data_IF_300235208286
#
_entry.id   IF_300235208286
#
_cell.length_a   1.000
_cell.length_b   1.000
_cell.length_c   1.000
_cell.angle_alpha   90.00
_cell.angle_beta   90.00
_cell.angle_gamma   90.00
#
_symmetry.space_group_name_H-M   'P 1'
#
loop_
_entity.id
_entity.type
_entity.pdbx_description
1 polymer ?
#
# COMPACT_ATOMS: atom_id res chain seq x y z
N UNK A 1 55.82 10.77 -49.58
CA UNK A 1 56.84 12.03 -48.86
C UNK A 1 56.85 12.13 -47.24
N UNK A 2 57.90 13.12 -46.72
CA UNK A 2 58.34 13.05 -45.46
C UNK A 2 58.00 13.17 -44.51
N UNK A 3 57.96 12.99 -43.39
CA UNK A 3 58.15 13.39 -42.17
C UNK A 3 58.50 14.81 -41.63
N UNK A 4 57.80 15.13 -40.56
CA UNK A 4 58.50 16.52 -39.59
C UNK A 4 57.58 17.01 -38.91
N UNK A 5 58.11 17.74 -38.05
CA UNK A 5 59.17 17.32 -36.96
C UNK A 5 59.15 17.96 -35.51
N UNK A 6 59.65 16.94 -34.79
CA UNK A 6 59.45 17.51 -33.10
C UNK A 6 60.52 18.79 -32.83
N UNK A 7 60.45 18.92 -30.92
CA UNK A 7 61.22 20.59 -31.12
C UNK A 7 60.23 21.34 -30.08
N UNK A 8 60.45 21.04 -28.65
CA UNK A 8 61.37 20.84 -27.37
C UNK A 8 61.47 21.84 -26.46
N UNK A 9 61.38 21.86 -25.15
CA UNK A 9 62.04 22.23 -23.96
C UNK A 9 61.17 23.49 -23.56
N UNK A 10 60.91 24.46 -21.85
CA UNK A 10 61.61 23.29 -21.23
C UNK A 10 61.28 23.67 -20.14
N UNK A 11 61.88 23.39 -18.63
CA UNK A 11 61.90 23.48 -17.51
C UNK A 11 61.64 24.89 -16.94
N UNK A 12 61.37 25.37 -15.98
CA UNK A 12 60.76 25.39 -14.54
C UNK A 12 61.42 26.18 -13.44
N UNK A 13 60.90 25.92 -12.06
CA UNK A 13 60.65 26.88 -11.37
C UNK A 13 59.89 27.11 -10.19
N UNK A 14 60.58 26.22 -8.78
CA UNK A 14 59.81 26.32 -7.89
C UNK A 14 60.19 27.50 -6.85
N UNK A 15 59.39 28.09 -5.91
CA UNK A 15 59.28 29.76 -5.38
C UNK A 15 58.36 29.49 -4.21
N UNK A 16 58.80 30.07 -3.22
CA UNK A 16 58.34 29.68 -1.58
C UNK A 16 57.80 30.75 -1.14
N UNK A 17 56.52 31.39 -0.50
CA UNK A 17 56.49 33.01 0.12
C UNK A 17 55.64 33.09 1.15
N UNK A 18 54.99 32.39 2.25
CA UNK A 18 54.46 33.58 3.38
C UNK A 18 53.50 34.81 3.19
N UNK A 19 52.39 34.50 4.24
CA UNK A 19 51.93 35.98 4.83
C UNK A 19 50.60 35.64 5.00
N UNK A 20 50.06 35.55 5.55
CA UNK A 20 49.85 35.99 7.61
C UNK A 20 48.63 37.10 7.32
N UNK A 21 47.68 37.13 7.85
CA UNK A 21 46.70 37.88 9.35
C UNK A 21 45.81 39.39 8.38
N UNK A 22 44.63 38.78 8.54
CA UNK A 22 44.36 39.90 9.21
C UNK A 22 42.80 39.51 10.21
N UNK A 23 42.73 40.24 11.69
CA UNK A 23 41.93 39.93 12.61
C UNK A 23 40.90 40.66 12.48
N UNK A 24 39.33 40.08 12.83
CA UNK A 24 38.29 41.84 13.47
C UNK A 24 37.77 40.55 14.39
N UNK A 25 37.66 41.71 15.50
CA UNK A 25 37.24 41.26 17.14
C UNK A 25 35.97 42.34 18.05
N UNK A 26 34.78 41.97 18.26
CA UNK A 26 34.60 42.74 19.23
C UNK A 26 33.93 43.62 18.95
N UNK A 27 32.39 43.90 19.25
CA UNK A 27 31.37 45.01 19.56
C UNK A 27 30.08 44.57 20.29
N UNK A 28 29.75 44.35 21.63
CA UNK A 28 29.31 44.59 22.98
C UNK A 28 29.94 45.67 23.78
N UNK A 29 29.48 46.59 24.35
CA UNK A 29 27.93 46.30 25.69
C UNK A 29 26.72 47.12 25.47
N UNK A 30 25.51 46.93 26.49
CA UNK A 30 25.00 47.84 27.17
C UNK A 30 23.57 47.34 27.72
N UNK A 31 23.06 47.82 28.48
CA UNK A 31 22.14 46.98 29.88
C UNK A 31 20.90 48.17 30.19
N UNK A 32 19.83 47.66 30.44
CA UNK A 32 18.69 48.30 31.47
C UNK A 32 17.76 48.88 30.31
N UNK A 33 16.25 48.84 31.01
CA UNK A 33 16.02 47.80 32.20
C UNK A 33 14.26 48.62 32.58
N UNK A 34 13.94 47.97 33.10
CA UNK A 34 12.30 48.11 33.55
C UNK A 34 11.19 48.29 32.40
N UNK A 35 10.15 47.32 32.30
CA UNK A 35 9.28 47.00 33.73
C UNK A 35 8.18 47.05 33.46
N UNK A 36 7.08 46.10 33.14
CA UNK A 36 5.92 46.10 33.29
C UNK A 36 5.15 44.79 33.51
N UNK A 37 4.23 44.20 34.20
CA UNK A 37 3.11 43.62 34.54
C UNK A 37 2.11 43.35 33.43
N UNK A 38 1.10 42.62 33.43
CA UNK A 38 0.10 41.95 32.25
C UNK A 38 -0.10 41.28 31.43
N UNK A 39 -0.62 39.94 31.26
CA UNK A 39 -1.43 39.19 32.43
C UNK A 39 -2.93 39.48 31.88
N UNK A 40 -3.38 38.64 30.98
CA UNK A 40 -4.89 38.46 30.55
C UNK A 40 -5.04 37.02 30.91
N UNK A 41 -6.10 36.28 30.83
CA UNK A 41 -7.72 36.92 31.12
C UNK A 41 -8.70 36.85 31.88
N UNK A 42 -9.05 37.54 32.63
CA UNK A 42 -10.65 36.43 33.29
C UNK A 42 -11.56 37.46 33.10
N UNK A 43 -12.69 37.17 31.62
CA UNK A 43 -13.91 37.04 31.65
C UNK A 43 -14.63 36.22 33.08
N UNK A 44 -15.36 36.96 33.91
CA UNK A 44 -16.55 36.03 34.49
C UNK A 44 -17.93 36.39 33.96
N UNK A 45 -17.99 35.32 33.46
CA UNK A 45 -18.92 34.66 32.88
C UNK A 45 -20.27 33.33 33.54
N UNK A 46 -20.37 33.63 35.53
CA UNK A 46 -20.39 32.48 35.96
C UNK A 46 -22.11 31.57 35.35
N UNK A 47 -21.95 30.63 34.68
CA UNK A 47 -22.66 29.63 35.08
C UNK A 47 -22.63 28.03 35.61
N UNK A 48 -23.62 28.53 36.73
CA UNK A 48 -23.36 26.77 37.55
C UNK A 48 -23.31 25.85 37.55
N UNK A 49 -22.19 24.53 37.94
CA UNK A 49 -22.11 23.37 38.03
C UNK A 49 -22.48 22.82 39.06
N UNK A 50 -23.85 22.50 39.37
CA UNK A 50 -23.91 21.86 40.60
C UNK A 50 -23.21 20.28 41.11
N UNK A 51 -23.36 20.09 42.12
CA UNK A 51 -22.69 18.83 42.80
C UNK A 51 -23.95 17.72 42.33
N UNK A 52 -23.42 16.02 41.87
CA UNK A 52 -24.42 15.40 41.60
C UNK A 52 -24.45 14.56 42.89
N UNK A 53 -25.60 14.64 44.11
CA UNK A 53 -26.26 14.11 44.26
C UNK A 53 -26.94 12.90 43.92
N UNK A 54 -27.08 11.82 44.69
CA UNK A 54 -28.33 10.62 44.44
C UNK A 54 -29.54 11.36 45.22
N UNK A 55 -30.44 10.42 45.20
CA UNK A 55 -31.04 9.28 44.69
C UNK A 55 -32.53 9.34 44.28
N UNK A 56 -33.45 8.16 43.85
CA UNK A 56 -34.95 7.93 43.65
C UNK A 56 -35.10 7.87 42.43
N UNK A 57 -36.14 6.65 42.29
CA UNK A 57 -37.70 6.40 41.92
C UNK A 57 -38.74 7.19 42.43
N UNK A 58 -40.10 7.42 41.94
CA UNK A 58 -40.81 6.07 40.46
C UNK A 58 -40.77 6.63 39.59
N UNK A 59 -41.92 5.54 38.45
CA UNK A 59 -43.46 5.51 38.51
C UNK A 59 -44.18 6.40 37.55
N UNK A 60 -45.46 6.01 37.03
CA UNK A 60 -45.65 4.36 36.32
C UNK A 60 -46.90 4.71 35.12
N UNK A 61 -47.35 4.00 35.23
CA UNK A 61 -49.13 3.74 34.13
C UNK A 61 -48.86 4.24 32.86
N UNK A 62 -49.33 3.93 31.75
CA UNK A 62 -50.48 2.79 31.61
C UNK A 62 -50.48 2.29 30.02
N UNK A 63 -51.51 1.46 29.64
CA UNK A 63 -52.63 0.45 30.19
C UNK A 63 -53.42 0.03 29.35
N UNK A 64 -54.18 -1.29 28.65
CA UNK A 64 -55.29 -1.61 28.40
C UNK A 64 -54.75 -2.94 27.28
N UNK A 65 -54.51 -3.82 26.98
CA UNK A 65 -56.24 -4.68 27.06
C UNK A 65 -56.31 -5.15 25.47
N UNK A 66 -56.60 -6.24 25.62
CA UNK A 66 -56.62 -7.88 25.51
C UNK A 66 -57.07 -8.89 24.58
N UNK A 67 -56.39 -9.85 23.98
CA UNK A 67 -56.79 -10.80 23.43
C UNK A 67 -56.06 -12.41 23.65
N UNK A 68 -56.78 -13.31 23.74
CA UNK A 68 -56.87 -14.03 24.72
C UNK A 68 -56.18 -15.72 23.92
N UNK A 69 -55.18 -16.09 24.77
CA UNK A 69 -54.13 -17.11 24.11
C UNK A 69 -53.38 -17.64 25.29
N UNK A 70 -53.66 -18.54 25.83
CA UNK A 70 -52.79 -18.70 27.13
C UNK A 70 -51.66 -19.91 27.20
N UNK A 71 -50.93 -19.63 27.35
CA UNK A 71 -49.46 -20.34 27.25
C UNK A 71 -49.18 -21.18 29.06
N UNK A 72 -48.60 -22.23 29.05
CA UNK A 72 -47.97 -23.13 30.25
C UNK A 72 -46.54 -22.64 30.37
N UNK A 73 -46.27 -22.10 31.32
CA UNK A 73 -45.06 -21.82 32.00
C UNK A 73 -43.72 -23.30 32.30
N UNK A 74 -42.72 -22.89 31.86
CA UNK A 74 -41.44 -21.79 32.03
C UNK A 74 -40.80 -22.32 33.29
N UNK A 75 -39.72 -23.16 33.01
CA UNK A 75 -39.11 -23.04 34.61
C UNK A 75 -37.26 -23.28 33.90
N UNK A 76 -36.40 -21.53 34.40
CA UNK A 76 -35.15 -22.16 33.96
C UNK A 76 -34.29 -22.93 34.71
N UNK A 77 -33.26 -23.80 34.41
CA UNK A 77 -31.92 -24.49 34.56
C UNK A 77 -31.65 -24.48 36.25
N UNK A 78 -31.18 -25.70 36.47
CA UNK A 78 -30.00 -26.34 37.81
C UNK A 78 -29.45 -26.81 36.37
N UNK A 79 -28.07 -28.06 37.12
CA UNK A 79 -27.35 -27.91 36.71
C UNK A 79 -26.90 -29.49 35.79
N UNK A 80 -25.58 -29.55 34.91
CA UNK A 80 -25.33 -30.56 34.18
C UNK A 80 -24.93 -31.97 35.44
N UNK A 81 -25.66 -32.93 35.61
CA UNK A 81 -25.25 -34.02 36.68
C UNK A 81 -24.81 -34.80 35.71
N UNK A 82 -23.14 -35.37 36.28
CA UNK A 82 -22.06 -35.95 35.68
C UNK A 82 -22.88 -37.55 35.73
N UNK A 83 -23.21 -38.37 34.66
CA UNK A 83 -23.87 -39.58 34.56
C UNK A 83 -22.59 -40.73 34.72
N UNK A 84 -22.54 -41.62 35.46
CA UNK A 84 -21.26 -42.72 35.58
C UNK A 84 -21.82 -43.68 34.77
N UNK A 85 -20.35 -44.23 33.93
CA UNK A 85 -20.55 -45.43 32.84
C UNK A 85 -21.51 -46.67 33.09
N UNK A 86 -22.30 -47.13 32.33
CA UNK A 86 -22.84 -48.16 32.14
C UNK A 86 -21.89 -49.03 31.90
N UNK A 87 -21.30 -49.80 33.00
CA UNK A 87 -20.89 -51.16 32.75
C UNK A 87 -21.83 -52.41 33.05
N UNK A 88 -21.93 -53.22 32.60
CA UNK A 88 -22.76 -54.45 33.28
C UNK A 88 -23.68 -54.82 32.16
N UNK A 89 -23.58 -55.02 30.85
CA UNK A 89 -24.40 -56.23 30.46
C UNK A 89 -23.64 -56.94 29.24
N UNK A 90 -23.63 -58.08 30.59
CA UNK A 90 -22.35 -59.27 30.02
C UNK A 90 -23.58 -60.20 29.29
N UNK A 91 -24.32 -60.08 28.53
CA UNK A 91 -24.28 -61.09 27.32
C UNK A 91 -23.43 -61.95 26.76
N UNK A 92 -23.53 -63.42 27.38
CA UNK A 92 -22.43 -64.15 27.03
C UNK A 92 -22.44 -64.78 25.35
N UNK A 93 -21.69 -63.82 24.96
CA UNK A 93 -21.40 -64.37 23.09
C UNK A 93 -19.98 -64.87 23.25
N UNK A 94 -20.17 -66.43 23.85
CA UNK A 94 -18.95 -67.11 23.66
C UNK A 94 -18.69 -67.94 22.05
N UNK A 95 -17.45 -67.37 21.31
CA UNK A 95 -17.04 -67.41 19.97
C UNK A 95 -17.38 -68.95 19.78
N UNK A 96 -18.13 -69.64 18.89
CA UNK A 96 -18.00 -71.39 18.84
C UNK A 96 -16.75 -71.19 18.26
N UNK A 97 -15.83 -72.57 18.65
CA UNK A 97 -14.66 -72.47 17.96
C UNK A 97 -14.93 -73.86 16.69
N UNK A 98 -15.35 -73.13 15.70
CA UNK A 98 -15.10 -73.80 14.63
C UNK A 98 -15.50 -72.73 13.10
N UNK A 99 -14.87 -72.08 13.53
CA UNK A 99 -14.60 -70.99 12.24
C UNK A 99 -13.25 -71.39 11.54
N UNK A 100 -12.86 -72.26 10.61
CA UNK A 100 -11.81 -72.23 10.45
C UNK A 100 -11.20 -70.82 9.35
N UNK A 101 -10.42 -70.43 9.01
CA UNK A 101 -10.10 -69.08 8.86
C UNK A 101 -10.33 -69.11 7.54
N UNK A 102 -11.08 -68.39 6.29
CA UNK A 102 -10.63 -68.47 5.29
C UNK A 102 -10.45 -66.90 5.04
N UNK A 103 -9.30 -66.71 5.13
CA UNK A 103 -8.76 -65.24 5.02
C UNK A 103 -8.47 -64.60 3.20
N UNK A 104 -9.87 -64.71 3.20
CA UNK A 104 -9.97 -64.16 1.67
C UNK A 104 -11.36 -63.31 1.98
N UNK A 105 -11.74 -63.14 2.86
CA UNK A 105 -12.87 -61.96 3.40
C UNK A 105 -12.41 -60.77 3.14
N UNK A 106 -12.00 -60.27 1.52
CA UNK A 106 -11.80 -58.78 1.37
C UNK A 106 -12.97 -58.38 0.99
N UNK A 107 -13.51 -57.46 2.36
CA UNK A 107 -14.66 -57.00 2.17
C UNK A 107 -15.08 -55.99 0.95
N UNK A 108 -15.91 -55.33 0.57
CA UNK A 108 -15.96 -54.28 -0.38
C UNK A 108 -15.56 -53.67 -0.37
N UNK A 109 -14.57 -53.60 -1.71
CA UNK A 109 -13.48 -53.01 -2.15
C UNK A 109 -14.36 -51.70 -2.69
N UNK A 110 -14.35 -50.64 -1.90
CA UNK A 110 -14.96 -49.29 -2.82
C UNK A 110 -13.97 -49.20 -3.87
N UNK A 111 -15.01 -48.62 -4.86
CA UNK A 111 -13.62 -48.49 -6.04
C UNK A 111 -12.93 -47.48 -5.81
N UNK A 112 -11.37 -47.52 -5.92
CA UNK A 112 -10.62 -46.22 -5.67
C UNK A 112 -11.21 -45.14 -6.28
N UNK A 113 -11.79 -43.94 -6.47
CA UNK A 113 -11.89 -42.45 -6.80
C UNK A 113 -11.10 -42.51 -7.79
N UNK A 114 -11.46 -42.24 -9.23
CA UNK A 114 -10.32 -42.04 -10.22
C UNK A 114 -9.34 -41.03 -9.80
N UNK A 115 -8.22 -41.45 -9.70
CA UNK A 115 -6.70 -40.21 -9.74
C UNK A 115 -6.62 -39.45 -10.54
N UNK A 116 -7.26 -37.95 -9.87
CA UNK A 116 -7.04 -36.96 -10.75
C UNK A 116 -5.85 -37.26 -11.98
N UNK A 117 -6.43 -36.58 -12.99
CA UNK A 117 -5.29 -36.60 -14.00
C UNK A 117 -3.80 -36.29 -13.72
N UNK A 118 -2.71 -36.79 -13.83
CA UNK A 118 -1.67 -36.81 -13.76
C UNK A 118 -0.79 -35.14 -14.40
N UNK A 119 -0.76 -34.28 -13.30
CA UNK A 119 -0.51 -33.07 -13.13
C UNK A 119 0.94 -32.81 -13.31
N UNK A 120 1.70 -33.94 -13.80
CA UNK A 120 3.24 -33.89 -13.68
C UNK A 120 3.65 -33.42 -14.87
N UNK A 121 2.90 -33.45 -16.06
CA UNK A 121 3.18 -33.10 -17.21
C UNK A 121 2.62 -31.39 -17.79
N UNK A 122 2.97 -30.71 -16.42
CA UNK A 122 2.83 -29.25 -17.00
C UNK A 122 4.63 -28.65 -16.22
N UNK A 123 5.77 -27.79 -17.03
CA UNK A 123 6.85 -27.35 -17.30
C UNK A 123 7.61 -26.76 -15.76
N UNK A 124 5.83 -26.18 -15.22
CA UNK A 124 6.09 -25.55 -14.04
C UNK A 124 5.75 -26.17 -12.85
N UNK A 125 5.28 -27.51 -12.78
CA UNK A 125 4.74 -28.55 -12.25
C UNK A 125 5.87 -28.91 -10.78
N UNK A 126 6.13 -28.36 -9.43
CA UNK A 126 6.45 -28.55 -8.15
C UNK A 126 6.01 -29.73 -7.28
N UNK A 127 6.53 -30.83 -7.23
CA UNK A 127 6.53 -31.76 -5.75
C UNK A 127 5.77 -30.90 -5.06
N UNK A 128 7.32 -30.07 -4.37
CA UNK A 128 7.43 -29.69 -3.18
C UNK A 128 6.90 -28.03 -3.13
N UNK A 129 6.35 -27.76 -4.21
CA UNK A 129 5.62 -26.33 -4.33
C UNK A 129 3.93 -26.70 -3.75
N UNK A 130 3.79 -25.45 -3.66
CA UNK A 130 2.42 -24.93 -2.91
C UNK A 130 1.26 -25.22 -4.14
N UNK A 131 -0.22 -26.24 -3.47
CA UNK A 131 -1.46 -26.96 -4.21
C UNK A 131 -1.34 -24.91 -4.76
N UNK A 132 -2.04 -24.79 -6.05
CA UNK A 132 -2.37 -24.01 -6.88
C UNK A 132 -3.89 -23.35 -6.24
N UNK A 133 -4.83 -24.24 -5.92
CA UNK A 133 -5.79 -23.38 -5.28
C UNK A 133 -5.61 -22.71 -3.89
N UNK A 134 -4.53 -23.51 -3.03
CA UNK A 134 -4.12 -23.13 -1.77
C UNK A 134 -3.53 -21.67 -1.59
N UNK A 135 -2.93 -21.57 -3.23
CA UNK A 135 -2.16 -20.15 -3.34
C UNK A 135 -2.89 -19.31 -3.99
N UNK A 136 -4.35 -19.47 -4.73
CA UNK A 136 -5.27 -18.32 -4.86
C UNK A 136 -5.77 -17.63 -3.77
N UNK A 137 -6.45 -18.82 -3.04
CA UNK A 137 -6.72 -18.57 -1.84
C UNK A 137 -6.18 -17.70 -0.38
N UNK A 138 -5.02 -17.88 -0.81
CA UNK A 138 -3.53 -17.24 0.26
C UNK A 138 -3.57 -15.89 -0.55
N UNK A 139 -3.48 -15.62 -1.59
CA UNK A 139 -3.86 -14.41 -2.71
C UNK A 139 -5.19 -13.56 -2.66
N UNK A 140 -5.52 -13.78 -1.71
CA UNK A 140 -7.01 -13.53 -1.67
C UNK A 140 -8.30 -13.60 -2.57
N UNK A 141 -8.09 -14.17 -3.82
CA UNK A 141 -9.01 -14.57 -4.76
C UNK A 141 -10.28 -15.19 -4.41
N UNK A 142 -10.60 -16.10 -3.51
CA UNK A 142 -11.39 -16.69 -3.53
C UNK A 142 -11.28 -17.65 -2.40
N UNK A 143 -12.15 -18.60 -1.49
CA UNK A 143 -12.13 -19.51 -0.68
C UNK A 143 -11.90 -20.36 -1.70
N UNK A 144 -10.85 -21.66 -0.91
CA UNK A 144 -10.24 -22.65 -1.56
C UNK A 144 -10.88 -23.86 -2.39
N UNK A 145 -12.37 -23.83 -1.93
CA UNK A 145 -13.42 -24.29 -3.15
C UNK A 145 -13.90 -23.93 -4.33
N UNK A 146 -13.84 -22.55 -4.24
CA UNK A 146 -13.82 -21.64 -5.00
C UNK A 146 -12.62 -21.25 -6.14
N UNK A 147 -11.77 -21.35 -5.39
CA UNK A 147 -10.35 -21.29 -6.63
C UNK A 147 -10.49 -23.01 -7.23
N UNK A 148 -10.38 -24.22 -6.42
CA UNK A 148 -10.91 -25.46 -7.44
C UNK A 148 -12.06 -25.52 -8.32
N UNK A 149 -12.80 -24.74 -8.13
CA UNK A 149 -14.21 -24.75 -9.54
C UNK A 149 -13.65 -23.71 -10.18
N UNK A 150 -12.76 -22.87 -10.26
CA UNK A 150 -12.10 -22.01 -11.19
C UNK A 150 -11.25 -22.67 -12.00
N UNK A 151 -10.23 -23.57 -11.47
CA UNK A 151 -9.40 -24.11 -12.23
C UNK A 151 -10.28 -25.11 -13.12
N UNK A 152 -11.04 -26.14 -12.70
CA UNK A 152 -12.18 -26.84 -13.45
C UNK A 152 -12.73 -25.87 -13.95
N UNK A 153 -13.24 -24.85 -14.41
CA UNK A 153 -13.87 -23.63 -15.24
C UNK A 153 -12.87 -23.31 -16.25
N UNK A 154 -11.52 -23.43 -16.24
CA UNK A 154 -11.02 -23.07 -17.18
C UNK A 154 -10.26 -21.92 -17.01
N UNK A 155 -10.17 -21.04 -15.85
CA UNK A 155 -9.99 -19.90 -15.40
C UNK A 155 -8.64 -18.85 -15.08
N UNK A 156 -7.80 -20.13 -15.20
CA UNK A 156 -6.62 -19.86 -14.14
C UNK A 156 -5.58 -20.23 -15.50
N UNK A 157 -4.38 -19.47 -15.61
CA UNK A 157 -3.02 -20.10 -16.20
C UNK A 157 -2.08 -19.67 -15.23
N UNK A 158 -1.18 -20.25 -15.25
CA UNK A 158 0.41 -20.41 -14.83
C UNK A 158 1.34 -20.51 -15.82
N UNK A 159 2.03 -19.31 -16.08
CA UNK A 159 3.10 -18.86 -16.95
C UNK A 159 3.23 -18.62 -18.04
N UNK A 160 1.44 -18.59 -18.85
CA UNK A 160 0.96 -18.34 -19.76
C UNK A 160 0.03 -19.54 -20.45
N UNK A 161 0.33 -20.82 -19.75
CA UNK A 161 -0.77 -22.13 -19.94
C UNK A 161 -1.68 -22.49 -19.24
N UNK A 162 -2.77 -22.81 -19.97
CA UNK A 162 -3.85 -23.08 -19.38
C UNK A 162 -4.19 -24.31 -18.24
N UNK A 163 -4.50 -24.11 -16.77
CA UNK A 163 -4.67 -25.56 -15.75
C UNK A 163 -6.06 -25.25 -15.72
N UNK A 164 -6.50 -27.02 -15.85
CA UNK A 164 -8.14 -27.23 -15.70
C UNK A 164 -7.85 -28.30 -14.48
N UNK A 165 -6.72 -29.12 -14.34
CA UNK A 165 -6.40 -30.11 -13.22
C UNK A 165 -6.69 -29.80 -11.89
N UNK A 166 -7.26 -30.45 -11.03
CA UNK A 166 -7.06 -30.42 -9.70
C UNK A 166 -5.56 -30.78 -9.18
N UNK A 167 -5.04 -30.41 -8.61
CA UNK A 167 -3.94 -31.09 -7.52
C UNK A 167 -2.39 -30.37 -7.95
N UNK A 168 -2.48 -29.57 -9.63
CA UNK A 168 -1.44 -29.07 -9.56
C UNK A 168 -0.57 -27.97 -8.18
N UNK A 169 0.39 -28.09 -8.49
CA UNK A 169 1.84 -27.50 -7.15
C UNK A 169 2.44 -26.40 -7.99
N UNK A 170 2.57 -25.41 -7.55
CA UNK A 170 3.59 -24.04 -8.07
C UNK A 170 4.41 -23.90 -7.34
N UNK A 171 6.00 -23.38 -7.36
CA UNK A 171 6.71 -22.68 -6.78
C UNK A 171 6.33 -21.20 -6.57
N UNK A 172 5.34 -20.85 -5.33
CA UNK A 172 4.90 -19.69 -5.66
C UNK A 172 6.11 -18.18 -5.58
N UNK A 173 7.26 -18.24 -5.48
CA UNK A 173 8.32 -17.19 -5.77
C UNK A 173 8.86 -17.63 -7.30
N UNK A 174 8.33 -18.15 -8.12
CA UNK A 174 8.46 -18.08 -9.34
C UNK A 174 7.06 -18.27 -10.12
N UNK A 175 6.54 -18.47 -10.02
CA UNK A 175 4.89 -19.14 -10.95
C UNK A 175 4.24 -17.57 -11.18
N UNK A 176 3.87 -17.43 -12.13
CA UNK A 176 2.97 -16.48 -12.40
C UNK A 176 1.74 -16.43 -12.98
N UNK A 177 0.63 -16.73 -11.71
CA UNK A 177 -0.32 -17.25 -11.68
C UNK A 177 -1.69 -15.94 -12.14
N UNK A 178 -2.55 -16.08 -13.04
CA UNK A 178 -3.24 -14.94 -13.56
C UNK A 178 -4.88 -15.98 -13.17
N UNK A 179 -6.06 -15.41 -13.15
CA UNK A 179 -7.05 -15.38 -12.72
C UNK A 179 -8.21 -14.70 -13.74
N UNK A 180 -8.99 -15.11 -14.28
CA UNK A 180 -9.33 -14.10 -15.04
C UNK A 180 -8.38 -13.13 -15.98
N UNK A 181 -7.28 -13.35 -16.00
CA UNK A 181 -6.32 -12.58 -17.00
C UNK A 181 -5.79 -11.30 -16.13
N UNK A 182 -6.31 -11.55 -14.85
CA UNK A 182 -5.50 -10.51 -13.92
C UNK A 182 -4.35 -11.53 -13.18
N UNK A 183 -3.37 -11.19 -12.92
CA UNK A 183 -2.20 -11.56 -12.28
C UNK A 183 -2.32 -11.67 -10.89
N UNK A 184 -2.26 -12.48 -9.88
CA UNK A 184 -2.39 -12.50 -8.74
C UNK A 184 -0.79 -12.69 -7.94
N UNK A 185 -0.70 -11.50 -6.83
CA UNK A 185 0.87 -11.65 -5.90
C UNK A 185 0.76 -13.52 -4.95
N UNK A 186 1.09 -13.96 -5.49
CA UNK A 186 1.60 -15.40 -4.78
C UNK A 186 2.52 -15.32 -3.68
N UNK A 187 3.53 -14.46 -3.91
CA UNK A 187 5.02 -14.57 -3.00
C UNK A 187 4.31 -13.64 -1.69
N UNK A 188 4.23 -14.11 -0.32
CA UNK A 188 4.27 -13.60 0.58
C UNK A 188 5.32 -12.98 1.36
N UNK A 189 6.61 -13.09 0.45
CA UNK A 189 7.42 -11.95 0.95
C UNK A 189 8.15 -10.51 0.33
N UNK A 190 7.11 -10.48 -0.83
CA UNK A 190 6.90 -9.12 -1.19
C UNK A 190 6.18 -8.24 -0.71
N UNK A 191 6.33 -6.83 -0.63
CA UNK A 191 5.80 -5.72 0.35
C UNK A 191 5.18 -4.89 -0.78
N UNK A 192 4.11 -4.30 -0.80
CA UNK A 192 3.66 -3.24 -1.50
C UNK A 192 3.03 -2.32 -0.59
N UNK A 193 3.49 -1.47 -0.64
CA UNK A 193 3.03 -0.09 0.61
C UNK A 193 2.47 0.78 -0.25
N UNK A 194 1.46 2.24 0.68
CA UNK A 194 1.11 3.23 0.28
C UNK A 194 1.66 4.20 1.22
N UNK A 195 3.09 5.52 1.01
CA UNK A 195 2.69 6.17 2.08
C UNK A 195 2.66 7.37 1.58
N UNK A 196 1.52 8.21 2.36
CA UNK A 196 1.28 9.70 2.55
C UNK A 196 2.29 10.37 2.83
N UNK A 197 3.22 10.64 1.83
CA UNK A 197 4.44 11.42 2.51
C UNK A 197 4.31 13.16 2.75
N UNK A 198 4.34 13.54 4.20
CA UNK A 198 4.01 14.78 3.98
C UNK A 198 5.22 16.04 3.50
N UNK A 199 4.99 17.29 3.57
CA UNK A 199 6.26 18.21 3.39
C UNK A 199 7.11 17.95 4.23
N UNK A 200 8.29 18.26 3.90
CA UNK A 200 9.71 18.17 4.98
C UNK A 200 10.24 17.36 4.71
N UNK A 201 9.37 16.44 3.98
CA UNK A 201 10.62 14.86 4.35
C UNK A 201 11.12 14.77 2.72
N UNK A 202 12.70 14.19 3.24
CA UNK A 202 13.37 13.58 1.55
C UNK A 202 12.70 12.38 1.57
N UNK A 203 12.51 12.28 0.28
CA UNK A 203 12.38 10.95 -1.09
C UNK A 203 13.94 10.69 -0.31
N UNK A 204 14.72 9.89 0.69
CA UNK A 204 15.48 9.14 0.76
C UNK A 204 15.50 8.13 1.81
N UNK A 205 15.75 6.75 2.00
CA UNK A 205 15.85 5.88 3.20
C UNK A 205 17.10 6.00 4.05
N UNK A 206 17.51 6.91 3.92
CA UNK A 206 19.20 7.23 4.23
C UNK A 206 19.22 8.45 4.22
N UNK A 207 19.18 9.69 4.96
CA UNK A 207 19.69 10.83 4.21
C UNK A 207 20.79 11.45 4.89
N UNK A 208 21.84 11.59 3.87
CA UNK A 208 23.26 12.12 5.02
C UNK A 208 23.29 13.56 5.42
N UNK A 209 22.30 14.27 5.17
CA UNK A 209 22.47 15.18 5.75
C UNK A 209 21.44 15.71 7.34
N UNK A 210 20.98 14.12 7.78
CA UNK A 210 20.30 14.00 8.84
C UNK A 210 18.49 14.55 8.75
N UNK A 211 18.04 14.98 7.58
CA UNK A 211 17.18 15.68 7.88
C UNK A 211 15.72 14.72 7.53
N UNK A 212 14.61 15.08 8.01
CA UNK A 212 13.81 13.85 8.30
C UNK A 212 13.23 12.89 6.64
N UNK A 213 13.59 11.66 6.85
CA UNK A 213 13.57 10.90 5.39
C UNK A 213 12.31 9.87 6.07
N UNK A 214 12.10 8.86 4.62
CA UNK A 214 10.72 7.94 4.83
C UNK A 214 11.14 7.08 5.51
N UNK A 215 12.46 6.51 6.72
CA UNK A 215 13.14 5.46 7.34
C UNK A 215 11.90 5.86 8.29
N UNK A 216 11.46 7.00 8.88
CA UNK A 216 11.23 7.95 9.91
C UNK A 216 9.68 7.20 9.90
N UNK A 217 9.32 7.08 8.83
CA UNK A 217 7.78 6.40 8.99
C UNK A 217 7.59 4.67 8.50
N UNK A 218 8.78 3.88 8.79
CA UNK A 218 8.81 2.36 8.84
C UNK A 218 8.92 1.99 9.81
N UNK A 219 7.75 1.06 10.34
CA UNK A 219 8.22 0.53 11.24
C UNK A 219 9.32 -0.88 11.83
N UNK A 220 10.23 -0.34 12.93
CA UNK A 220 11.38 -0.79 12.98
C UNK A 220 11.18 -2.66 13.04
N UNK A 221 10.13 -3.25 13.06
CA UNK A 221 9.59 -4.34 13.33
C UNK A 221 9.51 -4.94 11.99
N UNK A 222 9.68 -4.41 10.69
CA UNK A 222 9.47 -5.02 9.64
C UNK A 222 11.03 -5.60 9.23
N UNK A 223 10.48 -7.09 8.66
CA UNK A 223 11.55 -8.06 8.08
C UNK A 223 12.20 -7.85 6.97
N UNK A 224 11.59 -7.37 5.93
CA UNK A 224 11.80 -7.45 4.87
C UNK A 224 11.91 -5.39 4.47
N UNK A 225 13.44 -5.32 4.12
CA UNK A 225 13.71 -3.91 3.49
C UNK A 225 13.14 -3.78 2.28
N UNK A 226 12.13 -2.39 2.25
CA UNK A 226 12.02 -1.57 1.18
C UNK A 226 12.89 -0.45 0.90
N UNK A 227 12.22 -0.06 -0.53
CA UNK A 227 13.05 1.30 -1.02
C UNK A 227 11.33 1.90 -1.86
N UNK A 228 11.54 2.71 -2.16
CA UNK A 228 10.85 3.52 -2.84
C UNK A 228 11.11 3.87 -4.01
N UNK A 229 9.33 3.66 -4.73
CA UNK A 229 9.03 3.88 -6.02
C UNK A 229 9.15 5.61 -6.98
N UNK A 230 10.15 5.60 -6.95
CA UNK A 230 10.30 7.04 -7.89
C UNK A 230 10.95 8.16 -6.82
N UNK A 231 10.44 9.30 -6.45
CA UNK A 231 10.66 10.15 -5.30
C UNK A 231 9.53 11.63 -5.53
N UNK A 232 9.57 12.14 -4.69
CA UNK A 232 9.07 13.70 -4.39
C UNK A 232 9.61 14.51 -4.06
N UNK A 233 9.49 15.25 -4.43
CA UNK A 233 10.35 16.70 -3.59
C UNK A 233 10.24 16.81 -2.27
N UNK A 234 11.13 17.44 -1.18
CA UNK A 234 11.18 17.86 0.10
C UNK A 234 9.62 18.38 0.14
N UNK A 235 9.03 19.52 -0.23
CA UNK A 235 8.23 20.36 -0.06
C UNK A 235 7.04 19.67 -1.10
N UNK A 236 7.11 18.79 -1.42
CA UNK A 236 5.62 17.99 -2.48
C UNK A 236 5.19 16.62 -1.89
N UNK A 237 3.90 16.55 -1.67
CA UNK A 237 3.53 15.79 -0.72
C UNK A 237 2.59 14.66 -0.82
N UNK A 238 2.01 13.78 -0.66
CA UNK A 238 1.44 12.91 -0.94
C UNK A 238 1.46 10.72 -1.46
N UNK A 239 1.11 10.51 -2.18
CA UNK A 239 1.50 9.02 -2.69
C UNK A 239 3.04 9.03 -3.10
N UNK A 240 3.34 8.07 -2.26
CA UNK A 240 4.25 7.59 -2.55
C UNK A 240 4.90 6.04 -1.97
N UNK A 241 4.88 5.20 -3.11
CA UNK A 241 4.67 3.72 -3.22
C UNK A 241 6.07 3.13 -2.69
N UNK A 242 5.99 2.37 -1.57
CA UNK A 242 7.16 1.56 -1.23
C UNK A 242 7.19 0.39 -1.26
N UNK A 243 7.86 -0.74 -1.97
CA UNK A 243 7.82 -2.29 -2.24
C UNK A 243 9.21 -2.62 -2.14
N UNK A 244 9.48 -3.84 -2.13
CA UNK A 244 11.26 -4.66 -2.16
C UNK A 244 10.90 -5.05 -3.67
N UNK A 245 9.80 -5.35 -4.27
CA UNK A 245 9.72 -5.84 -5.99
C UNK A 245 10.87 -4.72 -6.30
N UNK A 246 11.88 -5.11 -7.19
CA UNK A 246 12.35 -4.41 -7.58
C UNK A 246 12.24 -4.10 -9.63
N UNK A 247 11.33 -5.44 -10.06
CA UNK A 247 11.28 -5.05 -11.10
C UNK A 247 9.73 -4.20 -11.51
N UNK A 248 9.14 -4.23 -10.04
CA UNK A 248 7.70 -3.43 -10.36
C UNK A 248 8.04 -1.93 -10.21
N UNK A 249 8.93 -1.84 -9.18
CA UNK A 249 9.59 -0.72 -8.82
C UNK A 249 10.26 -0.27 -10.03
N UNK A 250 11.04 -0.92 -11.02
CA UNK A 250 11.64 -0.05 -11.77
C UNK A 250 10.49 0.31 -13.04
N UNK A 251 9.82 -0.48 -13.55
CA UNK A 251 8.64 -0.69 -14.06
C UNK A 251 7.81 0.90 -14.25
N UNK A 252 7.41 1.20 -13.39
CA UNK A 252 6.75 2.06 -12.75
C UNK A 252 7.29 3.76 -12.60
N UNK A 253 9.05 3.39 -12.70
CA UNK A 253 9.41 4.41 -12.52
C UNK A 253 10.11 5.05 -13.89
N UNK A 254 10.45 3.46 -15.22
CA UNK A 254 11.09 3.89 -16.50
C UNK A 254 9.96 4.27 -17.36
N UNK A 255 10.79 5.78 -17.79
CA UNK A 255 9.85 6.46 -18.96
C UNK A 255 8.88 5.27 -19.62
N UNK A 256 9.37 4.17 -20.20
CA UNK A 256 8.68 3.74 -21.51
C UNK A 256 7.42 3.52 -21.20
N UNK A 257 6.80 2.75 -19.81
CA UNK A 257 5.85 2.09 -19.33
C UNK A 257 4.79 3.55 -18.83
N UNK A 258 4.79 4.86 -19.55
CA UNK A 258 3.91 5.97 -19.53
C UNK A 258 2.98 6.23 -18.14
N UNK A 259 3.58 5.61 -16.78
CA UNK A 259 2.95 5.25 -16.35
C UNK A 259 2.16 7.05 -15.37
N UNK A 260 1.05 7.08 -15.64
CA UNK A 260 0.37 8.18 -15.17
C UNK A 260 0.10 8.69 -13.55
N UNK A 261 0.60 9.95 -13.54
CA UNK A 261 0.84 10.80 -12.13
C UNK A 261 -0.01 11.75 -11.96
N UNK A 262 -1.16 11.35 -10.93
CA UNK A 262 -2.16 12.98 -10.86
C UNK A 262 -1.91 13.48 -9.61
N UNK A 263 -1.35 15.01 -9.81
CA UNK A 263 -1.62 15.93 -8.83
C UNK A 263 -2.36 16.79 -8.94
N UNK A 264 -3.25 17.06 -7.47
CA UNK A 264 -3.72 17.84 -7.16
C UNK A 264 -2.48 19.35 -6.80
N UNK A 265 -2.81 20.87 -7.67
CA UNK A 265 -1.75 21.84 -7.98
C UNK A 265 -2.65 23.15 -6.67
N UNK A 266 -2.17 23.47 -6.27
CA UNK A 266 -2.68 24.79 -5.73
C UNK A 266 -1.68 26.24 -6.34
N UNK A 267 -2.45 26.81 -6.64
CA UNK A 267 -1.88 27.99 -7.49
C UNK A 267 -2.16 29.40 -7.02
N UNK A 268 -1.92 30.97 -7.23
CA UNK A 268 -2.33 31.94 -7.26
C UNK A 268 -3.45 31.91 -8.21
N UNK A 269 -4.66 32.10 -7.81
CA UNK A 269 -5.87 32.85 -8.77
C UNK A 269 -5.67 34.83 -8.46
N UNK A 270 -6.11 35.20 -9.37
CA UNK A 270 -7.21 34.09 -11.13
C UNK A 270 -6.18 33.56 -11.83
N UNK A 271 -6.67 32.49 -12.32
CA UNK A 271 -6.08 32.22 -13.84
C UNK A 271 -6.86 31.86 -14.92
N UNK A 272 -5.77 32.40 -16.05
CA UNK A 272 -6.49 33.23 -17.52
C UNK A 272 -7.05 31.79 -18.40
N UNK A 273 -8.05 31.87 -18.20
CA UNK A 273 -8.64 31.15 -19.80
C UNK A 273 -7.73 30.77 -21.13
N UNK A 274 -8.01 29.35 -21.12
CA UNK A 274 -7.55 28.49 -21.96
C UNK A 274 -5.78 28.45 -21.93
N UNK A 275 -5.25 28.21 -20.51
CA UNK A 275 -4.21 27.81 -19.95
C UNK A 275 -4.05 26.24 -19.74
N UNK A 276 -4.98 25.49 -19.17
CA UNK A 276 -5.29 24.35 -19.55
C UNK A 276 -5.09 23.57 -20.76
N UNK A 277 -5.47 24.30 -21.81
CA UNK A 277 -5.29 24.31 -23.64
C UNK A 277 -3.98 24.46 -23.63
N UNK A 278 -3.31 25.31 -23.15
CA UNK A 278 -2.06 25.43 -23.61
C UNK A 278 -1.31 24.65 -23.14
N UNK A 279 -1.07 24.03 -21.74
CA UNK A 279 -0.44 22.70 -20.93
C UNK A 279 -0.94 21.45 -21.44
N UNK A 280 -1.95 20.82 -22.27
CA UNK A 280 -2.24 19.82 -23.32
C UNK A 280 -1.41 20.26 -24.26
N UNK A 281 -1.28 21.69 -25.06
CA UNK A 281 -0.89 21.16 -26.53
C UNK A 281 1.05 21.21 -26.07
N UNK A 282 1.26 21.55 -25.17
CA UNK A 282 3.10 21.51 -24.90
C UNK A 282 3.42 22.96 -24.31
N UNK A 283 3.92 23.16 -23.50
CA UNK A 283 4.48 24.39 -23.11
C UNK A 283 6.26 23.87 -23.05
N UNK A 284 6.93 25.20 -23.49
CA UNK A 284 8.49 25.11 -23.73
C UNK A 284 9.38 25.12 -22.58
N UNK A 285 10.06 24.46 -21.91
CA UNK A 285 10.68 24.37 -20.81
C UNK A 285 12.66 24.16 -21.47
N UNK A 286 13.41 24.05 -20.43
CA UNK A 286 14.66 24.11 -20.79
C UNK A 286 15.37 22.91 -21.19
N UNK A 287 14.09 22.18 -20.67
CA UNK A 287 14.91 20.44 -21.15
C UNK A 287 14.15 20.15 -22.34
N UNK A 288 13.28 20.83 -23.04
CA UNK A 288 12.29 20.75 -23.94
C UNK A 288 10.45 21.21 -24.19
N UNK A 289 10.26 20.34 -24.87
CA UNK A 289 8.38 20.79 -24.42
C UNK A 289 7.80 19.67 -23.86
N UNK A 290 7.00 19.66 -22.86
CA UNK A 290 6.28 18.68 -21.84
C UNK A 290 4.89 19.32 -21.80
N UNK A 291 4.04 18.36 -21.84
CA UNK A 291 2.66 17.90 -21.55
C UNK A 291 1.79 17.43 -20.53
N UNK A 292 0.83 18.15 -20.41
CA UNK A 292 0.05 17.41 -19.30
C UNK A 292 -1.33 16.74 -19.85
N UNK A 293 -1.15 15.24 -19.54
CA UNK A 293 -2.64 14.57 -20.23
C UNK A 293 -3.85 14.72 -19.84
N UNK A 294 -4.34 15.05 -18.48
CA UNK A 294 -5.11 16.09 -18.36
C UNK A 294 -4.76 17.00 -17.32
N UNK A 295 -6.27 18.18 -17.21
CA UNK A 295 -6.07 19.54 -16.36
C UNK A 295 -7.60 19.77 -15.97
N UNK A 296 -7.72 19.59 -15.06
CA UNK A 296 -9.33 20.25 -14.31
C UNK A 296 -9.33 21.34 -13.24
N UNK A 297 -9.94 21.86 -13.85
CA UNK A 297 -10.06 23.42 -12.52
C UNK A 297 -11.03 22.65 -11.70
N UNK A 298 -10.51 22.37 -10.39
CA UNK A 298 -11.53 21.70 -9.13
C UNK A 298 -12.08 22.49 -8.36
N UNK A 299 -11.33 23.88 -8.16
CA UNK A 299 -11.82 25.01 -7.13
C UNK A 299 -11.11 26.10 -7.18
N UNK A 300 -11.97 26.90 -7.43
CA UNK A 300 -11.60 28.84 -7.45
C UNK A 300 -11.86 29.64 -6.20
N UNK A 301 -11.28 29.74 -5.39
CA UNK A 301 -11.72 30.51 -4.07
C UNK A 301 -10.86 31.95 -4.85
N UNK A 302 -10.97 32.86 -3.80
CA UNK A 302 -10.52 34.63 -3.75
C UNK A 302 -8.86 34.13 -3.37
N UNK A 303 -8.23 34.41 -4.17
CA UNK A 303 -6.70 33.79 -4.09
C UNK A 303 -6.15 32.78 -4.58
N UNK A 304 -6.53 31.88 -4.57
CA UNK A 304 -6.33 30.49 -4.64
C UNK A 304 -7.19 29.26 -5.81
N UNK A 305 -6.63 29.14 -6.57
CA UNK A 305 -6.97 27.76 -7.36
C UNK A 305 -6.57 26.48 -7.22
N UNK A 306 -7.52 25.69 -6.96
CA UNK A 306 -7.23 24.47 -6.59
C UNK A 306 -7.25 23.60 -8.26
N UNK A 307 -5.99 22.68 -9.02
CA UNK A 307 -6.61 22.26 -9.87
C UNK A 307 -5.87 20.53 -9.72
N UNK A 308 -6.55 19.49 -10.47
CA UNK A 308 -6.25 18.25 -10.89
C UNK A 308 -4.98 18.03 -12.22
N UNK A 309 -4.14 17.81 -12.12
CA UNK A 309 -3.27 17.53 -13.47
C UNK A 309 -2.79 16.37 -13.06
N UNK A 310 -2.92 15.28 -14.85
CA UNK A 310 -1.85 14.30 -14.58
C UNK A 310 -1.07 14.21 -15.97
N UNK A 311 0.30 13.44 -15.83
CA UNK A 311 1.47 13.42 -16.03
C UNK A 311 1.67 11.86 -16.29
N UNK A 312 2.24 11.63 -17.50
CA UNK A 312 3.59 10.36 -17.26
C UNK A 312 4.55 10.46 -17.03
N UNK A 313 4.92 12.01 -17.26
CA UNK A 313 6.76 12.48 -17.21
C UNK A 313 7.07 12.42 -15.85
N UNK A 314 8.31 12.05 -15.48
CA UNK A 314 9.09 12.29 -14.44
C UNK A 314 10.19 12.84 -13.96
N UNK A 315 10.13 13.61 -15.05
CA UNK A 315 11.37 14.90 -15.27
C UNK A 315 11.41 15.78 -13.84
N UNK A 316 12.61 16.36 -13.32
CA UNK A 316 12.71 16.88 -12.55
C UNK A 316 11.88 18.13 -12.25
N UNK A 317 11.22 18.17 -10.84
CA UNK A 317 10.32 19.39 -10.73
C UNK A 317 8.71 19.62 -11.85
N UNK A 318 8.24 18.63 -12.73
CA UNK A 318 8.22 19.21 -13.81
C UNK A 318 6.83 19.77 -13.84
N UNK A 319 6.07 18.96 -12.75
CA UNK A 319 4.66 20.30 -12.54
C UNK A 319 5.35 21.46 -12.16
N UNK A 320 6.09 21.90 -10.90
CA UNK A 320 6.16 23.38 -10.95
C UNK A 320 6.72 24.06 -11.78
N UNK A 321 7.59 23.72 -12.79
CA UNK A 321 8.47 24.06 -14.05
C UNK A 321 7.25 24.43 -15.08
N UNK A 322 6.12 23.69 -15.06
CA UNK A 322 5.35 23.94 -15.93
C UNK A 322 3.99 25.09 -16.01
N UNK A 323 4.14 24.98 -14.30
CA UNK A 323 3.18 26.17 -13.94
C UNK A 323 3.76 27.32 -13.39
N UNK A 324 4.59 27.29 -12.82
CA UNK A 324 6.01 28.49 -13.26
C UNK A 324 6.15 29.13 -15.03
N UNK A 325 6.10 28.71 -15.81
CA UNK A 325 6.30 28.52 -17.32
C UNK A 325 5.08 29.68 -17.50
N UNK A 326 4.35 29.03 -17.34
CA UNK A 326 2.73 29.95 -17.25
C UNK A 326 1.99 30.88 -16.43
N UNK A 327 3.01 31.15 -15.40
CA UNK A 327 2.74 32.45 -14.39
C UNK A 327 1.99 32.14 -13.62
N UNK A 328 1.63 30.97 -12.75
CA UNK A 328 1.24 30.26 -11.94
C UNK A 328 2.13 29.46 -11.01
N UNK A 329 2.97 29.98 -10.37
CA UNK A 329 3.49 29.40 -9.56
C UNK A 329 2.67 28.33 -8.59
N UNK A 330 3.90 27.05 -8.24
CA UNK A 330 2.56 26.02 -7.46
C UNK A 330 3.08 26.45 -6.07
N UNK A 331 2.23 26.35 -5.08
CA UNK A 331 2.26 27.01 -3.76
C UNK A 331 2.27 25.57 -3.20
N UNK A 332 1.36 24.91 -3.33
CA UNK A 332 1.04 23.41 -2.77
C UNK A 332 0.98 22.61 -3.89
N UNK A 333 1.85 21.46 -3.57
CA UNK A 333 1.66 19.92 -4.96
C UNK A 333 1.20 18.77 -3.91
N UNK A 334 0.50 17.78 -4.49
CA UNK A 334 0.04 16.89 -3.79
C UNK A 334 -0.17 15.80 -4.33
N UNK A 335 0.56 14.59 -4.72
CA UNK A 335 0.44 13.84 -5.88
C UNK A 335 -0.67 12.94 -5.18
N UNK A 336 -2.00 12.54 -5.62
CA UNK A 336 -2.95 12.42 -5.48
C UNK A 336 -3.05 10.57 -5.78
N UNK A 337 -2.50 10.47 -6.89
CA UNK A 337 -2.86 8.64 -7.78
C UNK A 337 -1.43 8.34 -8.89
N UNK A 338 -0.92 7.11 -8.90
CA UNK A 338 0.36 6.53 -9.30
C UNK A 338 -0.22 5.66 -10.27
N UNK A 339 -0.57 5.49 -11.00
CA UNK A 339 -1.31 4.08 -12.03
C UNK A 339 -2.34 4.14 -11.37
N UNK A 340 -3.46 2.97 -11.26
CA UNK A 340 -4.19 2.74 -10.24
C UNK A 340 -4.54 3.28 -9.33
N UNK A 341 -3.21 2.87 -8.27
CA UNK A 341 -3.36 3.38 -6.83
C UNK A 341 -3.47 4.79 -6.62
N UNK A 342 -4.68 5.33 -5.68
CA UNK A 342 -4.96 6.39 -5.05
C UNK A 342 -4.74 6.23 -3.43
N UNK A 343 -4.36 7.85 -3.04
CA UNK A 343 -4.31 7.91 -1.39
C UNK A 343 -5.52 8.36 -1.18
N UNK A 344 -6.35 8.10 -1.85
CA UNK A 344 -7.66 8.25 -1.18
C UNK A 344 -7.97 9.02 0.27
N UNK A 345 -8.75 8.35 1.53
CA UNK A 345 -8.66 9.04 2.82
C UNK A 345 -7.32 8.85 3.51
N UNK A 346 -6.13 8.84 2.68
CA UNK A 346 -5.05 8.31 4.06
C UNK A 346 -4.57 9.16 4.61
N UNK A 347 -4.57 9.85 5.80
CA UNK A 347 -3.53 10.90 6.39
C UNK A 347 -2.30 11.06 5.93
N UNK A 348 -1.75 12.27 6.37
CA UNK A 348 -0.22 12.39 6.06
C UNK A 348 0.32 11.43 6.62
N UNK A 349 1.25 11.17 6.73
CA UNK A 349 2.51 10.62 7.89
C UNK A 349 2.25 9.41 7.90
N UNK A 350 1.06 8.33 7.06
CA UNK A 350 0.77 7.68 7.54
C UNK A 350 0.90 6.32 6.03
N UNK A 351 1.73 4.72 6.88
CA UNK A 351 1.70 4.22 6.11
C UNK A 351 0.35 3.22 5.96
N UNK A 352 0.44 2.59 4.50
CA UNK A 352 -0.30 0.94 4.49
C UNK A 352 -0.26 0.10 3.54
N UNK A 353 -0.38 -0.98 3.76
CA UNK A 353 0.02 -1.81 3.03
C UNK A 353 -1.40 -1.99 1.71
N UNK A 354 -1.00 -1.92 0.27
CA UNK A 354 -1.91 -2.12 -0.93
C UNK A 354 -2.68 -3.29 -1.05
N UNK A 355 -3.92 -3.02 -1.24
CA UNK A 355 -5.03 -4.57 -1.14
C UNK A 355 -4.63 -5.00 -2.30
N UNK A 356 -5.01 -6.34 -1.85
CA UNK A 356 -4.97 -7.66 -3.58
C UNK A 356 -5.22 -7.00 -4.55
N UNK A 357 -6.28 -6.19 -5.00
CA UNK A 357 -6.62 -5.92 -6.24
C UNK A 357 -5.89 -4.76 -6.37
N UNK A 358 -5.37 -3.60 -5.62
CA UNK A 358 -4.28 -2.44 -6.08
C UNK A 358 -3.40 -3.19 -6.67
N UNK A 359 -2.90 -4.42 -5.73
CA UNK A 359 -1.71 -4.98 -6.43
C UNK A 359 -1.44 -5.25 -7.68
N UNK A 360 -2.63 -6.58 -8.13
CA UNK A 360 -2.90 -7.03 -9.43
C UNK A 360 -3.51 -5.95 -10.29
N UNK A 361 -3.96 -4.85 -10.44
CA UNK A 361 -3.75 -3.91 -10.74
C UNK A 361 -2.76 -3.03 -11.13
N UNK A 362 -1.84 -3.05 -10.39
CA UNK A 362 -0.32 -2.66 -10.58
C UNK A 362 0.31 -3.43 -11.78
N UNK A 363 0.63 -4.46 -11.35
CA UNK A 363 1.15 -5.59 -12.52
C UNK A 363 1.33 -5.49 -13.25
N UNK A 364 -0.67 -5.45 -14.10
CA UNK A 364 -1.37 -5.08 -14.93
C UNK A 364 -0.96 -3.95 -15.52
N UNK A 365 -1.24 -2.79 -14.76
CA UNK A 365 -0.81 -1.42 -15.59
C UNK A 365 0.85 -1.31 -15.91
N UNK A 366 1.38 -2.62 -16.06
CA UNK A 366 3.44 -2.25 -16.67
C UNK A 366 3.65 -3.37 -17.27
N UNK A 367 2.18 -4.21 -17.65
CA UNK A 367 2.38 -5.59 -18.30
C UNK A 367 3.41 -6.39 -17.74
N UNK A 368 3.02 -6.77 -16.52
CA UNK A 368 3.80 -7.99 -15.34
C UNK A 368 2.47 -8.83 -15.08
#
# INVERSE_FOLDING_TARGET
MAQGRSGNHGRGGAGRGFGKNNEYRGGKPGAGGRGGKGGGPRGGAGFGGGKPGKPGKPGAKNGGARGKGAPGKSAQGKPFRSGKPFASERGEYRPSSNFQRNDNYAGPHRPRRPKNAPVDHYDFYDHDGVRLQKLMAQAGVASRRVCEQMIEEGRVTVNGELVTELGVRVNPDQAEVHVDGMRIQTNEKLVYMALNKPAGVVSSMDDPDGRPDISNFLRKSMSQRVFHVGRLDVETEGLLLLTNDGELANRLTHPSYEVPKTYLVQVPGPMDQGIGAAMKKGIRLEDGVSRVDTFKLIDSTPGHILVEVTIHSGKNRIVRRMFEAVGHPVEKLVRVQMGPVRIGSQKQGTIRNLSKVEIGELLASVGM
#
